data_IF_025881776054
#
_entry.id   IF_025881776054
#
_cell.length_a   1.000
_cell.length_b   1.000
_cell.length_c   1.000
_cell.angle_alpha   90.00
_cell.angle_beta   90.00
_cell.angle_gamma   90.00
#
_symmetry.space_group_name_H-M   'P 1'
#
loop_
_entity.id
_entity.type
_entity.pdbx_description
1 polymer ?
#
# COMPACT_ATOMS: atom_id res chain seq x y z
N UNK A 1 13.90 17.85 -12.03
CA UNK A 1 13.86 16.81 -11.07
C UNK A 1 12.78 15.58 -11.38
N UNK A 2 13.34 14.63 -11.34
CA UNK A 2 12.05 13.58 -11.66
C UNK A 2 11.12 13.05 -10.41
N UNK A 3 9.73 13.49 -10.55
CA UNK A 3 9.31 13.01 -9.58
C UNK A 3 9.56 12.15 -8.50
N UNK A 4 10.08 12.32 -7.25
CA UNK A 4 10.38 11.34 -6.40
C UNK A 4 8.86 10.55 -6.37
N UNK A 5 9.10 9.30 -6.95
CA UNK A 5 8.37 7.74 -6.69
C UNK A 5 7.67 8.25 -5.01
N UNK A 6 6.62 7.81 -4.93
CA UNK A 6 6.46 7.04 -3.56
C UNK A 6 7.39 6.60 -2.58
N UNK A 7 7.60 7.18 -1.27
CA UNK A 7 8.44 6.46 -0.35
C UNK A 7 7.97 4.98 -0.15
N UNK A 8 8.28 4.37 0.90
CA UNK A 8 8.26 2.87 1.17
C UNK A 8 7.24 2.53 1.52
N UNK A 9 6.50 3.53 2.60
CA UNK A 9 5.00 3.55 3.61
C UNK A 9 4.21 3.79 2.53
N UNK A 10 4.39 5.15 1.85
CA UNK A 10 3.44 5.18 1.07
C UNK A 10 2.70 4.25 0.03
N UNK A 11 4.34 3.23 -1.01
CA UNK A 11 3.51 1.81 -1.88
C UNK A 11 3.06 0.83 -1.06
N UNK A 12 3.45 0.81 0.26
CA UNK A 12 3.14 -0.16 1.28
C UNK A 12 1.32 -0.16 1.50
N UNK A 13 1.04 1.36 1.80
CA UNK A 13 -0.32 1.47 1.35
C UNK A 13 -0.94 1.45 0.29
N UNK A 14 -0.67 1.82 -0.78
CA UNK A 14 -0.71 1.79 -2.06
C UNK A 14 -1.24 0.53 -2.36
N UNK A 15 0.18 -0.30 -2.17
CA UNK A 15 -0.04 -1.80 -2.83
C UNK A 15 -1.15 -2.54 -2.06
N UNK A 16 -1.34 -1.93 -0.13
CA UNK A 16 -3.29 -3.05 0.41
C UNK A 16 -4.07 -2.56 -0.54
N UNK A 17 -4.06 -1.42 -0.78
CA UNK A 17 -5.65 -0.76 -1.81
C UNK A 17 -5.57 -2.15 -2.80
N UNK A 18 -4.54 -1.60 -3.76
CA UNK A 18 -4.09 -2.30 -4.80
C UNK A 18 -4.76 -4.10 -5.19
N UNK A 19 -4.14 -4.61 -3.97
CA UNK A 19 -4.50 -5.83 -3.90
C UNK A 19 -5.36 -6.10 -2.98
N UNK A 20 -5.87 -5.31 -2.15
CA UNK A 20 -6.96 -6.09 -0.95
C UNK A 20 -8.34 -5.18 -1.09
N UNK A 21 -8.12 -4.16 -1.60
CA UNK A 21 -9.27 -3.11 -1.65
C UNK A 21 -9.81 -3.53 -3.21
N UNK A 22 -9.26 -2.38 -4.31
CA UNK A 22 -9.48 -2.35 -5.58
C UNK A 22 -8.28 -1.92 -6.18
N UNK A 23 -7.98 -2.23 -7.67
CA UNK A 23 -7.17 -2.08 -8.88
C UNK A 23 -7.58 -0.58 -9.42
N UNK A 24 -8.97 -0.63 -9.45
CA UNK A 24 -9.77 0.74 -10.05
C UNK A 24 -10.29 1.39 -9.28
N UNK A 25 -9.94 2.56 -7.81
CA UNK A 25 -10.23 3.65 -7.45
C UNK A 25 -10.47 4.15 -7.93
N UNK A 26 -11.69 4.76 -8.05
CA UNK A 26 -12.31 6.01 -8.57
C UNK A 26 -11.81 7.35 -8.32
N UNK A 27 -12.38 8.87 -8.91
CA UNK A 27 -11.48 9.69 -8.88
C UNK A 27 -11.79 10.22 -7.15
N UNK A 28 -12.90 10.19 -6.46
CA UNK A 28 -12.72 10.06 -4.66
C UNK A 28 -12.04 9.73 -4.24
N UNK A 29 -12.14 8.20 -4.64
CA UNK A 29 -10.98 7.11 -3.74
C UNK A 29 -9.90 7.53 -4.29
N UNK A 30 -9.43 7.83 -5.31
CA UNK A 30 -7.58 8.24 -5.27
C UNK A 30 -7.55 9.26 -4.40
N UNK A 31 -8.61 10.65 -4.21
CA UNK A 31 -8.43 11.97 -3.58
C UNK A 31 -7.96 11.21 -1.68
N UNK A 32 -8.90 10.26 -1.77
CA UNK A 32 -8.74 10.04 0.03
C UNK A 32 -7.37 9.27 -0.14
N UNK A 33 -7.11 8.54 -0.99
CA UNK A 33 -5.61 7.53 -1.05
C UNK A 33 -4.60 8.88 -0.45
N UNK A 34 -4.64 9.75 -1.84
CA UNK A 34 -3.36 11.39 -2.11
C UNK A 34 -3.40 11.52 -0.75
N UNK A 35 -4.57 12.40 -0.02
CA UNK A 35 -5.06 12.80 1.42
C UNK A 35 -3.83 12.64 2.40
N UNK A 36 -4.47 10.77 2.31
CA UNK A 36 -3.62 9.88 3.64
C UNK A 36 -2.44 9.48 3.34
N UNK A 37 -1.69 9.65 2.16
CA UNK A 37 -0.72 9.39 1.92
C UNK A 37 0.43 10.70 1.47
N UNK A 38 0.00 11.38 1.74
CA UNK A 38 0.30 13.37 1.51
C UNK A 38 1.29 12.96 -0.26
N UNK A 39 0.10 12.45 -0.92
CA UNK A 39 0.74 12.69 -2.48
C UNK A 39 -0.25 13.09 -3.59
N UNK A 40 0.17 13.70 -4.56
CA UNK A 40 -0.84 14.47 -5.50
C UNK A 40 -1.49 13.21 -6.06
N UNK A 41 -2.99 13.42 -6.25
CA UNK A 41 -4.15 12.61 -6.58
C UNK A 41 -3.63 11.86 -8.36
N UNK A 42 -2.87 13.13 -9.04
CA UNK A 42 -2.73 12.41 -10.50
C UNK A 42 -1.73 11.13 -10.29
N UNK A 43 -0.39 11.63 -9.43
CA UNK A 43 0.40 10.39 -9.17
C UNK A 43 -0.12 9.15 -8.77
N UNK A 44 -1.22 9.34 -7.78
CA UNK A 44 -1.76 8.15 -7.38
C UNK A 44 -2.46 7.51 -8.45
N UNK A 45 -3.44 7.98 -9.53
CA UNK A 45 -3.82 7.81 -10.62
C UNK A 45 -2.79 6.95 -11.50
N UNK A 46 -1.84 7.55 -11.73
CA UNK A 46 -0.73 7.30 -12.74
C UNK A 46 -0.06 5.92 -12.04
N UNK A 47 0.24 5.79 -10.72
CA UNK A 47 0.85 4.35 -10.22
C UNK A 47 -0.61 3.72 -10.03
N UNK A 48 -1.36 3.56 -10.44
CA UNK A 48 -2.30 2.61 -10.69
C UNK A 48 -2.77 1.86 -11.87
N UNK A 49 -2.81 3.15 -12.37
CA UNK A 49 -3.02 2.57 -14.00
C UNK A 49 -1.57 1.84 -14.18
N UNK A 50 -0.44 1.87 -13.99
CA UNK A 50 1.12 1.90 -14.48
C UNK A 50 1.09 0.49 -13.84
N UNK A 51 0.34 -0.04 -12.39
CA UNK A 51 0.46 -1.19 -11.55
C UNK A 51 -0.18 -2.44 -12.72
N UNK A 52 -1.43 -1.90 -12.73
CA UNK A 52 -2.45 -2.66 -13.66
C UNK A 52 -1.77 -2.82 -15.16
N UNK A 53 -1.19 -1.91 -15.63
CA UNK A 53 -0.52 -2.24 -17.22
C UNK A 53 0.63 -3.53 -16.78
N UNK A 54 1.49 -3.10 -16.18
CA UNK A 54 2.32 -4.28 -15.49
C UNK A 54 1.76 -5.74 -15.33
N UNK A 55 0.84 -5.68 -14.50
CA UNK A 55 -0.58 -6.67 -14.16
C UNK A 55 -0.70 -7.01 -15.53
N UNK A 56 -1.27 -6.54 -16.79
CA UNK A 56 -1.87 -7.27 -17.98
C UNK A 56 -0.82 -7.35 -18.93
N UNK A 57 0.43 -6.96 -18.86
CA UNK A 57 1.42 -7.73 -19.23
C UNK A 57 2.05 -9.11 -19.32
N UNK A 58 2.42 -9.05 -17.67
CA UNK A 58 2.75 -10.45 -17.27
C UNK A 58 2.00 -11.75 -17.19
N UNK A 59 0.62 -11.32 -17.36
CA UNK A 59 -0.61 -11.97 -17.82
C UNK A 59 -0.39 -12.45 -19.19
N UNK A 60 -0.29 -11.47 -19.91
CA UNK A 60 -0.49 -11.68 -21.86
C UNK A 60 1.01 -12.76 -22.01
N UNK A 61 2.44 -12.38 -21.89
CA UNK A 61 3.51 -12.68 -21.34
C UNK A 61 3.57 -14.28 -21.32
N UNK A 62 3.05 -14.70 -19.46
CA UNK A 62 2.40 -15.90 -19.14
C UNK A 62 1.36 -16.70 -20.22
N UNK A 63 0.94 -16.44 -21.03
CA UNK A 63 -0.26 -16.52 -21.62
C UNK A 63 -1.73 -16.69 -20.47
N UNK A 64 -1.64 -16.09 -19.45
CA UNK A 64 -2.98 -16.16 -18.81
C UNK A 64 -3.68 -15.39 -18.79
N UNK A 65 -4.82 -15.89 -18.19
CA UNK A 65 -6.23 -14.81 -18.49
C UNK A 65 -5.81 -13.61 -17.70
N UNK A 66 -6.94 -12.90 -18.23
CA UNK A 66 -6.60 -11.24 -17.90
C UNK A 66 -7.15 -11.13 -16.46
N UNK A 67 -6.43 -10.70 -15.40
CA UNK A 67 -6.02 -10.23 -13.92
C UNK A 67 -7.21 -9.34 -13.16
N UNK A 68 -8.04 -9.16 -14.15
CA UNK A 68 -9.40 -8.42 -13.31
C UNK A 68 -10.67 -8.81 -14.30
N UNK A 69 -10.84 -10.00 -15.07
CA UNK A 69 -11.84 -10.36 -15.98
C UNK A 69 -12.30 -11.16 -14.98
N UNK A 70 -12.14 -11.98 -14.14
CA UNK A 70 -12.81 -13.14 -13.47
C UNK A 70 -13.50 -12.60 -12.21
N UNK A 71 -14.94 -13.21 -12.07
CA UNK A 71 -15.97 -12.74 -11.01
C UNK A 71 -15.16 -12.33 -9.53
N UNK A 72 -14.37 -13.42 -9.67
CA UNK A 72 -13.83 -13.54 -8.34
C UNK A 72 -12.61 -12.80 -8.06
N UNK A 73 -12.19 -11.90 -9.00
CA UNK A 73 -11.17 -11.10 -8.72
C UNK A 73 -11.54 -9.68 -8.56
N UNK A 74 -12.53 -9.26 -9.47
CA UNK A 74 -13.56 -7.96 -9.48
C UNK A 74 -14.83 -8.12 -9.52
N UNK A 75 -15.76 -7.62 -8.57
CA UNK A 75 -16.82 -7.44 -8.59
C UNK A 75 -17.26 -5.71 -8.55
N UNK A 76 -18.72 -5.75 -9.22
CA UNK A 76 -19.14 -3.98 -9.08
C UNK A 76 -20.15 -3.98 -8.04
N UNK A 77 -19.60 -3.16 -6.76
CA UNK A 77 -20.43 -2.74 -5.89
C UNK A 77 -20.72 -1.05 -5.50
N UNK A 78 -22.19 -1.17 -5.22
CA UNK A 78 -22.47 0.17 -4.96
C UNK A 78 -22.24 1.13 -3.26
N UNK A 79 -21.45 1.87 -3.95
CA UNK A 79 -20.40 2.73 -2.67
C UNK A 79 -21.27 4.14 -2.93
N UNK A 80 -22.12 4.14 -1.64
CA UNK A 80 -22.54 5.76 -1.69
C UNK A 80 -23.20 6.46 -3.06
N UNK A 81 -23.59 5.63 -3.75
CA UNK A 81 -24.24 5.61 -5.42
C UNK A 81 -23.29 5.72 -6.33
N UNK A 82 -22.58 5.37 -5.89
CA UNK A 82 -21.36 5.14 -7.25
C UNK A 82 -20.96 3.57 -7.38
N UNK A 83 -20.59 3.05 -8.66
CA UNK A 83 -20.52 1.78 -8.41
C UNK A 83 -18.68 1.73 -8.54
N UNK A 84 -18.44 0.85 -7.39
CA UNK A 84 -16.77 0.69 -7.96
C UNK A 84 -16.53 -1.08 -7.97
N UNK A 85 -15.47 -1.44 -8.72
CA UNK A 85 -14.93 -2.50 -9.00
C UNK A 85 -14.17 -2.74 -7.79
N UNK A 86 -14.28 -3.32 -6.91
CA UNK A 86 -13.56 -4.10 -5.59
C UNK A 86 -13.42 -5.59 -5.36
N UNK A 87 -12.36 -5.87 -5.24
CA UNK A 87 -12.00 -7.24 -5.03
C UNK A 87 -12.67 -8.15 -3.97
N UNK A 88 -13.18 -9.05 -4.83
CA UNK A 88 -13.94 -10.26 -4.24
C UNK A 88 -13.02 -10.36 -2.39
N UNK A 89 -12.04 -10.65 -2.32
CA UNK A 89 -11.60 -10.56 -1.00
C UNK A 89 -12.05 -9.69 -0.35
N UNK A 90 -12.38 -8.49 -0.64
CA UNK A 90 -12.68 -7.19 0.14
C UNK A 90 -14.07 -6.91 0.43
N UNK A 91 -14.75 -7.72 0.29
CA UNK A 91 -16.30 -8.53 0.49
C UNK A 91 -16.39 -9.00 1.82
N UNK A 92 -15.32 -9.76 2.13
CA UNK A 92 -15.45 -10.53 2.66
C UNK A 92 -16.78 -11.62 3.09
N UNK A 93 -16.90 -11.85 4.07
CA UNK A 93 -18.39 -12.22 4.85
C UNK A 93 -19.83 -11.08 4.68
N UNK A 94 -19.63 -10.46 3.62
CA UNK A 94 -20.69 -9.60 3.32
C UNK A 94 -21.28 -8.77 4.24
N UNK A 95 -21.04 -9.00 5.79
CA UNK A 95 -22.03 -8.02 6.32
C UNK A 95 -21.95 -6.69 6.57
N UNK A 96 -20.75 -5.73 6.48
CA UNK A 96 -20.85 -4.59 6.23
C UNK A 96 -20.65 -4.02 4.69
N UNK A 97 -21.10 -3.08 4.37
CA UNK A 97 -20.90 -2.56 2.93
C UNK A 97 -19.99 -1.74 2.97
N UNK A 98 -19.27 -1.68 1.48
CA UNK A 98 -18.53 -0.23 1.58
C UNK A 98 -18.99 1.00 1.07
N UNK A 99 -18.09 1.85 2.07
CA UNK A 99 -18.45 3.37 1.71
C UNK A 99 -17.73 4.37 2.15
N UNK A 100 -17.54 5.27 1.61
CA UNK A 100 -16.57 6.43 1.61
C UNK A 100 -16.11 6.34 3.23
N UNK A 101 -16.52 6.23 3.77
CA UNK A 101 -16.10 6.36 5.49
C UNK A 101 -15.64 5.45 5.64
N UNK A 102 -16.10 4.12 5.35
CA UNK A 102 -15.49 3.08 5.68
C UNK A 102 -14.01 2.67 4.96
N UNK A 103 -13.76 3.45 3.84
CA UNK A 103 -12.44 3.41 2.95
C UNK A 103 -11.79 4.55 3.78
N UNK A 104 -12.25 5.63 3.94
CA UNK A 104 -11.40 6.77 4.31
C UNK A 104 -10.64 6.09 5.99
N UNK A 105 -11.33 5.24 6.82
CA UNK A 105 -11.33 5.02 8.46
C UNK A 105 -10.18 3.70 7.94
N UNK A 106 -10.24 3.00 7.01
CA UNK A 106 -9.42 1.60 6.70
C UNK A 106 -7.79 1.89 6.31
N UNK A 107 -8.10 3.34 5.33
CA UNK A 107 -6.72 4.06 4.89
C UNK A 107 -6.23 4.35 5.89
N UNK A 108 -6.88 5.07 6.92
CA UNK A 108 -6.28 5.72 8.09
C UNK A 108 -5.27 4.94 8.91
N UNK A 109 -6.49 3.55 9.42
CA UNK A 109 -5.92 2.82 10.29
C UNK A 109 -4.59 2.05 9.63
N UNK A 110 -4.75 1.65 8.20
CA UNK A 110 -3.90 0.56 7.44
C UNK A 110 -2.24 1.66 7.48
N UNK A 111 -2.37 3.16 7.57
CA UNK A 111 -1.45 3.89 7.32
C UNK A 111 -0.45 3.97 9.01
N UNK A 112 -1.57 4.19 10.22
CA UNK A 112 -1.10 4.46 11.36
C UNK A 112 -0.66 3.14 11.53
N UNK A 113 -0.91 1.71 11.28
CA UNK A 113 -0.24 0.80 11.70
C UNK A 113 1.12 0.67 10.64
N UNK A 114 1.11 0.91 9.45
CA UNK A 114 2.59 0.75 9.05
C UNK A 114 3.61 1.81 9.57
N UNK A 115 2.46 2.85 9.70
CA UNK A 115 3.67 4.12 10.60
C UNK A 115 4.33 3.61 11.92
N UNK A 116 3.47 2.69 12.72
CA UNK A 116 4.00 2.07 13.84
C UNK A 116 4.84 0.89 14.12
N UNK A 117 4.73 0.03 13.08
CA UNK A 117 5.31 -0.97 12.82
C UNK A 117 6.36 -0.31 11.87
N UNK A 118 7.11 0.74 11.10
CA UNK A 118 8.03 0.72 10.65
C UNK A 118 8.67 1.67 11.82
N UNK A 119 8.23 2.06 12.54
CA UNK A 119 8.86 3.07 13.76
C UNK A 119 9.55 2.06 14.36
N UNK A 120 8.52 1.09 15.34
CA UNK A 120 9.05 0.04 16.01
C UNK A 120 10.50 -0.46 15.49
N UNK A 121 10.35 -1.12 14.05
CA UNK A 121 11.61 -1.75 13.75
C UNK A 121 13.27 -0.92 13.49
N UNK A 122 12.64 0.40 13.20
CA UNK A 122 13.76 1.48 12.79
C UNK A 122 14.21 1.72 14.20
N UNK A 123 13.49 1.62 15.35
CA UNK A 123 14.06 1.98 16.71
C UNK A 123 14.96 0.75 17.16
N UNK A 124 14.52 -0.32 16.72
CA UNK A 124 15.02 -1.40 17.08
C UNK A 124 16.38 -1.62 16.20
N UNK A 125 17.02 -1.43 14.68
CA UNK A 125 17.85 -1.55 14.07
C UNK A 125 18.62 -0.40 15.07
N UNK A 126 18.34 0.81 15.09
CA UNK A 126 19.23 1.96 15.88
C UNK A 126 19.95 1.38 17.34
N UNK A 127 18.81 0.21 17.89
CA UNK A 127 19.08 0.26 18.90
C UNK A 127 20.58 -0.93 19.00
N UNK A 128 20.05 -2.04 18.30
CA UNK A 128 20.91 -2.78 17.73
C UNK A 128 22.47 -2.29 16.78
N UNK A 129 22.39 -1.19 16.05
CA UNK A 129 23.58 -0.25 15.56
C UNK A 129 24.41 0.07 16.86
N UNK A 130 23.91 0.98 17.73
CA UNK A 130 24.18 1.34 18.72
C UNK A 130 24.98 0.23 20.09
N UNK A 131 24.25 -0.83 20.10
CA UNK A 131 25.50 -1.79 20.64
C UNK A 131 26.13 -2.03 19.73
N UNK A 132 26.62 -2.41 18.63
CA UNK A 132 27.59 -2.78 17.82
C UNK A 132 28.89 -1.53 18.03
N UNK A 133 28.09 -0.38 17.67
CA UNK A 133 29.01 0.55 17.94
C UNK A 133 29.98 0.35 19.45
N UNK A 134 29.13 0.41 20.17
CA UNK A 134 29.49 -0.05 21.76
C UNK A 134 30.72 -1.00 21.72
N UNK A 135 30.34 -1.75 21.38
CA UNK A 135 31.35 -3.34 21.57
C UNK A 135 32.89 -2.97 20.54
N UNK A 136 32.06 -2.49 19.44
CA UNK A 136 33.80 -2.57 19.03
C UNK A 136 34.76 -1.34 19.34
N UNK A 137 33.98 -0.20 19.96
CA UNK A 137 34.45 0.50 20.69
C UNK A 137 35.47 0.03 22.25
N UNK A 138 34.53 -1.00 22.62
CA UNK A 138 35.21 -1.73 23.95
C UNK A 138 36.59 -2.70 23.24
N UNK A 139 36.20 -3.77 22.55
CA UNK A 139 37.19 -4.13 21.76
C UNK A 139 38.34 -3.47 21.33
N UNK A 140 38.13 -2.19 20.76
CA UNK A 140 39.37 -1.65 20.17
C UNK A 140 40.18 -0.59 21.51
N UNK A 141 39.82 -0.73 22.65
CA UNK A 141 40.44 -0.18 23.47
C UNK A 141 40.97 -1.41 24.72
N UNK A 142 40.62 -2.71 24.65
CA UNK A 142 41.19 -3.76 25.11
C UNK A 142 42.14 -4.43 24.07
N UNK A 143 42.95 -4.20 23.25
CA UNK A 143 44.00 -4.45 22.19
C UNK A 143 44.65 -3.27 22.29
N UNK A 144 44.79 -2.17 22.85
CA UNK A 144 45.53 -0.45 23.18
C UNK A 144 46.07 -1.53 24.52
N UNK A 145 45.68 -2.12 25.51
CA UNK A 145 46.11 -2.54 26.64
C UNK A 145 47.19 -3.66 27.04
#
# INVERSE_FOLDING_TARGET
>A
MPPTGPDTIQLVVMEWVYIWVTPFPDEFWTKIIAVCITWPPTKVGEWFQFRRNIALRAAKEKHQPHPFRKPHEVVPVKVDGRTLDLRGVALGDGTKPWTDARFAHSMNHRFDYVMETWNERYSKMEYEARLVREYGEKLSRSEVE
#
